data_IF_501082943034
#
_entry.id   IF_501082943034
#
_cell.length_a   1.000
_cell.length_b   1.000
_cell.length_c   1.000
_cell.angle_alpha   90.00
_cell.angle_beta   90.00
_cell.angle_gamma   90.00
#
_symmetry.space_group_name_H-M   'P 1'
#
loop_
_entity.id
_entity.type
_entity.pdbx_description
1 polymer ?
#
# COMPACT_ATOMS: atom_id res chain seq x y z
N UNK A 1 -27.46 14.84 8.20
CA UNK A 1 -26.56 14.15 7.31
C UNK A 1 -25.23 15.27 7.11
N UNK A 2 -23.79 14.53 7.51
CA UNK A 2 -23.02 15.52 7.57
C UNK A 2 -22.06 16.00 5.87
N UNK A 3 -22.12 17.64 5.56
CA UNK A 3 -21.94 17.96 4.64
C UNK A 3 -20.10 17.97 5.22
N UNK A 4 -19.83 17.21 4.32
CA UNK A 4 -18.24 17.18 3.79
C UNK A 4 -17.75 18.92 3.60
N UNK A 5 -17.73 19.39 4.37
CA UNK A 5 -17.34 21.34 4.04
C UNK A 5 -15.52 20.89 3.39
N UNK A 6 -15.94 21.50 1.86
CA UNK A 6 -14.09 22.05 1.16
C UNK A 6 -13.12 21.32 0.92
N UNK A 7 -13.30 20.81 -0.18
CA UNK A 7 -12.15 20.80 -0.65
C UNK A 7 -11.68 21.81 -1.45
N UNK A 8 -10.96 22.94 -0.84
CA UNK A 8 -10.71 23.81 -1.45
C UNK A 8 -9.51 24.89 -0.46
N UNK A 9 -8.41 24.24 -0.63
CA UNK A 9 -7.15 24.54 -0.50
C UNK A 9 -5.95 23.82 -1.02
N UNK A 10 -4.89 24.84 -1.63
CA UNK A 10 -4.23 24.82 -2.20
C UNK A 10 -3.13 24.60 -0.79
N UNK A 11 -3.29 23.19 -0.30
CA UNK A 11 -2.90 23.43 1.34
C UNK A 11 -1.51 23.58 1.81
N UNK A 12 -1.88 24.72 2.70
CA UNK A 12 -0.98 24.61 3.51
C UNK A 12 -0.11 24.38 4.33
N UNK A 13 0.68 23.25 4.30
CA UNK A 13 1.01 22.28 4.97
C UNK A 13 2.33 22.91 5.92
N UNK A 14 1.65 22.71 7.24
CA UNK A 14 2.69 22.95 8.04
C UNK A 14 3.68 22.79 8.06
N UNK A 15 4.57 23.69 8.54
CA UNK A 15 6.04 23.75 8.37
C UNK A 15 6.85 22.36 9.39
N UNK A 16 5.87 22.21 10.52
CA UNK A 16 6.25 20.52 11.16
C UNK A 16 6.17 19.21 10.66
N UNK A 17 5.22 19.59 9.63
CA UNK A 17 5.08 18.50 8.29
C UNK A 17 5.55 18.41 7.63
N UNK A 18 5.73 19.60 7.23
CA UNK A 18 6.97 19.56 5.41
C UNK A 18 8.23 18.95 6.32
N UNK A 19 9.08 19.50 7.27
CA UNK A 19 9.91 18.76 8.32
C UNK A 19 9.48 17.20 8.98
N UNK A 20 8.74 16.91 9.46
CA UNK A 20 9.05 15.33 9.38
C UNK A 20 8.51 14.43 7.87
N UNK A 21 8.00 15.11 6.73
CA UNK A 21 8.36 14.26 5.23
C UNK A 21 9.10 14.62 4.54
N UNK A 22 10.11 15.58 5.01
CA UNK A 22 11.36 15.85 4.39
C UNK A 22 12.59 14.78 4.99
N UNK A 23 12.12 14.14 6.10
CA UNK A 23 12.96 13.42 7.22
C UNK A 23 13.47 11.98 6.38
N UNK A 24 12.13 11.24 6.05
CA UNK A 24 12.45 9.69 5.30
C UNK A 24 10.92 9.54 4.70
N UNK A 25 11.49 8.80 3.67
CA UNK A 25 9.81 8.49 2.99
C UNK A 25 8.98 7.69 3.59
N UNK A 26 9.10 6.65 4.38
CA UNK A 26 8.48 6.27 5.07
C UNK A 26 7.43 6.81 5.75
N UNK A 27 7.73 8.35 6.44
CA UNK A 27 6.86 9.67 6.85
C UNK A 27 5.69 9.65 6.06
N UNK A 28 6.15 9.70 4.50
CA UNK A 28 5.15 10.19 3.26
C UNK A 28 4.83 8.97 3.14
N UNK A 29 4.95 7.70 3.00
CA UNK A 29 3.85 6.65 2.68
C UNK A 29 3.13 6.29 3.27
N UNK A 30 3.51 6.41 5.05
CA UNK A 30 2.55 6.06 5.98
C UNK A 30 1.41 7.30 6.64
N UNK A 31 1.60 8.33 6.21
CA UNK A 31 0.53 9.41 6.08
C UNK A 31 -0.16 9.57 5.29
N UNK A 32 -1.68 9.47 4.98
CA UNK A 32 -2.51 9.12 4.14
C UNK A 32 -2.84 11.11 3.51
N UNK A 33 -2.46 12.18 4.59
CA UNK A 33 -2.43 13.61 3.92
C UNK A 33 -0.62 13.47 2.92
N UNK A 34 0.25 12.98 3.37
CA UNK A 34 1.46 12.78 2.61
C UNK A 34 1.23 12.54 1.12
N UNK A 35 0.63 11.64 1.48
CA UNK A 35 1.02 10.83 0.06
C UNK A 35 0.63 11.26 -0.53
N UNK A 36 -0.83 11.66 -0.28
CA UNK A 36 -1.93 12.34 -1.29
C UNK A 36 -1.10 13.38 -1.85
N UNK A 37 -0.52 14.62 -0.90
CA UNK A 37 0.39 15.48 -1.30
C UNK A 37 1.15 15.16 -2.61
N UNK A 38 2.12 13.80 -2.09
CA UNK A 38 3.30 13.08 -2.97
C UNK A 38 2.49 12.74 -4.41
N UNK A 39 1.80 11.74 -4.43
CA UNK A 39 0.94 11.96 -5.52
C UNK A 39 0.23 13.05 -6.42
N UNK A 40 -0.43 14.05 -5.98
CA UNK A 40 -0.63 15.33 -6.44
C UNK A 40 1.05 15.72 -7.45
N UNK A 41 1.70 15.53 -6.35
CA UNK A 41 3.14 16.63 -6.77
C UNK A 41 3.71 15.70 -8.45
N UNK A 42 3.75 14.21 -8.15
CA UNK A 42 3.48 13.42 -9.00
C UNK A 42 2.95 13.56 -10.34
N UNK A 43 1.73 13.70 -10.43
CA UNK A 43 0.44 14.44 -11.00
C UNK A 43 0.95 15.33 -11.74
N UNK A 44 1.74 16.11 -11.54
CA UNK A 44 1.51 18.11 -11.67
C UNK A 44 3.42 18.12 -12.01
N UNK A 45 4.27 17.27 -11.78
CA UNK A 45 5.30 16.73 -12.74
C UNK A 45 5.45 16.28 -13.98
N UNK A 46 3.86 15.07 -14.25
CA UNK A 46 3.85 14.13 -15.70
C UNK A 46 4.85 13.19 -15.07
N UNK A 47 5.43 12.72 -13.53
CA UNK A 47 6.05 11.31 -13.37
C UNK A 47 5.04 10.28 -13.43
N UNK A 48 3.98 10.09 -14.04
CA UNK A 48 3.72 8.26 -14.30
C UNK A 48 4.59 6.91 -13.24
N UNK A 49 5.74 6.86 -13.96
CA UNK A 49 5.96 5.81 -13.37
C UNK A 49 5.80 6.06 -11.78
N UNK A 50 6.18 7.31 -11.01
CA UNK A 50 6.19 7.09 -9.66
C UNK A 50 5.03 7.20 -9.25
N UNK A 51 4.21 7.54 -9.89
CA UNK A 51 2.70 7.88 -9.43
C UNK A 51 2.71 6.01 -9.46
N UNK A 52 2.53 5.26 -10.77
CA UNK A 52 2.38 3.75 -10.56
C UNK A 52 3.11 3.45 -9.45
N UNK A 53 4.31 3.40 -9.28
CA UNK A 53 5.03 2.79 -7.65
C UNK A 53 4.27 2.83 -6.26
N UNK A 54 3.36 4.36 -6.87
CA UNK A 54 2.94 5.16 -4.94
C UNK A 54 1.49 4.23 -5.45
N UNK A 55 0.87 4.00 -6.12
CA UNK A 55 -0.20 3.21 -6.55
C UNK A 55 0.05 2.07 -6.13
N UNK A 56 0.89 0.70 -6.82
CA UNK A 56 1.19 -0.53 -6.36
C UNK A 56 1.84 -0.87 -4.24
N UNK A 57 2.37 0.34 -4.37
CA UNK A 57 2.64 0.30 -3.14
C UNK A 57 1.43 0.51 -1.87
N UNK A 58 0.35 0.96 -2.43
CA UNK A 58 -0.79 1.31 -1.52
C UNK A 58 -1.95 -0.23 -1.65
N UNK A 59 -1.78 -0.85 -2.97
CA UNK A 59 -2.56 -2.18 -3.50
C UNK A 59 -1.85 -3.39 -2.46
N UNK A 60 -0.58 -3.37 -2.71
CA UNK A 60 0.05 -4.21 -1.81
C UNK A 60 -0.11 -3.96 -0.20
N UNK A 61 -0.19 -2.77 0.27
CA UNK A 61 -1.10 -2.11 1.83
C UNK A 61 -2.06 -3.05 1.72
N UNK A 62 -3.53 -2.63 1.18
CA UNK A 62 -4.62 -3.36 1.42
C UNK A 62 -4.66 -4.44 1.58
N UNK A 63 -3.89 -5.36 0.35
CA UNK A 63 -4.24 -6.55 0.45
C UNK A 63 -3.42 -7.36 1.65
N UNK A 64 -1.82 -7.02 2.23
CA UNK A 64 -1.46 -7.25 3.26
C UNK A 64 -2.42 -7.03 4.78
N UNK A 65 -3.43 -5.98 4.10
CA UNK A 65 -4.09 -5.44 5.87
C UNK A 65 -5.57 -7.10 5.62
N UNK A 66 -6.19 -7.15 4.81
CA UNK A 66 -6.79 -8.08 4.42
C UNK A 66 -6.08 -9.70 4.75
N UNK A 67 -5.20 -9.90 4.30
CA UNK A 67 -4.40 -11.23 4.39
C UNK A 67 -4.59 -11.29 6.20
N UNK A 68 -4.09 -10.51 6.62
CA UNK A 68 -4.07 -10.32 7.90
C UNK A 68 -5.14 -10.52 9.00
N UNK A 69 -6.06 -9.52 8.36
CA UNK A 69 -7.55 -9.85 9.11
C UNK A 69 -8.41 -10.91 8.95
N UNK A 70 -7.67 -11.94 8.02
CA UNK A 70 -8.19 -13.08 7.86
C UNK A 70 -7.58 -14.17 8.57
N UNK A 71 -6.34 -14.30 9.15
CA UNK A 71 -5.87 -14.88 10.05
C UNK A 71 -5.95 -14.55 11.78
N UNK A 72 -6.67 -13.32 11.67
CA UNK A 72 -7.28 -12.99 13.02
C UNK A 72 -8.43 -13.79 13.13
N UNK A 73 -9.71 -14.11 12.21
CA UNK A 73 -11.20 -14.46 12.71
C UNK A 73 -10.79 -15.90 12.96
N UNK A 74 -9.84 -16.98 12.60
CA UNK A 74 -9.49 -18.29 13.22
C UNK A 74 -8.98 -18.38 14.09
N UNK A 75 -8.47 -17.70 15.39
CA UNK A 75 -7.78 -17.41 16.07
C UNK A 75 -8.37 -17.39 17.01
N UNK A 76 -9.99 -16.65 16.92
CA UNK A 76 -10.83 -16.24 17.77
C UNK A 76 -11.89 -17.43 18.39
N UNK A 77 -11.67 -17.88 17.48
CA UNK A 77 -12.67 -19.04 18.04
C UNK A 77 -12.10 -20.56 18.63
N UNK A 78 -10.78 -20.47 18.86
CA UNK A 78 -10.45 -21.64 19.31
C UNK A 78 -10.45 -21.43 21.01
N UNK A 79 -10.57 -20.32 21.26
CA UNK A 79 -10.38 -20.60 23.13
C UNK A 79 -11.96 -20.70 24.39
N UNK A 80 -12.39 -20.99 23.20
CA UNK A 80 -13.90 -20.72 24.50
C UNK A 80 -14.90 -22.07 23.76
N UNK A 81 -13.78 -23.41 23.56
CA UNK A 81 -15.34 -24.30 23.70
C UNK A 81 -15.00 -25.76 24.04
N UNK A 82 -14.64 -26.09 25.70
CA UNK A 82 -14.58 -26.36 27.20
C UNK A 82 -15.81 -26.04 27.65
N UNK A 83 -17.22 -26.88 27.36
CA UNK A 83 -18.19 -27.51 28.40
C UNK A 83 -19.89 -27.57 27.21
N UNK A 84 -20.10 -28.48 26.74
CA UNK A 84 -21.33 -29.11 27.14
C UNK A 84 -21.98 -28.57 25.71
N UNK A 85 -23.09 -29.60 25.16
CA UNK A 85 -24.16 -29.31 25.09
C UNK A 85 -24.43 -29.20 23.32
N UNK A 86 -24.80 -30.52 22.90
CA UNK A 86 -25.59 -31.17 21.47
C UNK A 86 -26.67 -29.56 21.11
N UNK A 87 -26.15 -29.63 19.59
CA UNK A 87 -27.34 -29.16 18.59
C UNK A 87 -26.49 -28.91 17.33
N UNK A 88 -27.97 -29.02 16.19
CA UNK A 88 -27.78 -29.44 14.98
C UNK A 88 -26.97 -28.30 13.93
N UNK A 89 -26.36 -28.93 12.60
CA UNK A 89 -26.60 -28.32 11.89
C UNK A 89 -25.42 -27.49 10.78
N UNK A 90 -24.45 -28.12 10.54
CA UNK A 90 -23.46 -27.65 8.96
C UNK A 90 -24.13 -26.50 8.29
N UNK A 91 -22.78 -25.68 8.09
CA UNK A 91 -22.75 -24.68 7.47
C UNK A 91 -21.47 -23.61 7.72
N UNK A 92 -19.83 -24.36 8.29
CA UNK A 92 -19.11 -23.79 8.71
C UNK A 92 -17.66 -23.83 7.31
N UNK A 93 -17.82 -24.44 6.48
CA UNK A 93 -17.04 -24.48 5.42
C UNK A 93 -16.93 -23.96 4.21
N UNK A 94 -18.07 -23.04 3.44
CA UNK A 94 -18.47 -22.18 2.57
C UNK A 94 -17.18 -20.29 2.53
N UNK A 95 -17.88 -19.78 3.83
CA UNK A 95 -16.92 -18.73 3.85
C UNK A 95 -15.16 -18.59 3.92
N UNK A 96 -14.19 -19.78 4.74
CA UNK A 96 -12.82 -19.96 4.52
C UNK A 96 -12.64 -20.05 3.17
N UNK A 97 -13.47 -20.78 2.17
CA UNK A 97 -12.56 -20.91 0.35
C UNK A 97 -12.93 -19.62 -0.01
N UNK A 98 -14.58 -18.99 -0.19
CA UNK A 98 -14.35 -17.51 -0.31
C UNK A 98 -13.81 -16.67 0.02
N UNK A 99 -12.80 -16.62 1.00
CA UNK A 99 -12.06 -15.60 1.09
C UNK A 99 -10.91 -15.29 0.78
N UNK A 100 -10.31 -16.85 0.91
CA UNK A 100 -9.12 -17.34 0.47
C UNK A 100 -8.93 -16.94 -1.14
N UNK A 101 -10.34 -17.62 -1.66
CA UNK A 101 -10.57 -17.19 -3.53
C UNK A 101 -10.39 -15.44 -3.49
N UNK A 102 -11.52 -14.64 -2.71
CA UNK A 102 -10.91 -13.01 -2.99
C UNK A 102 -9.64 -12.72 -2.97
N UNK A 103 -8.51 -13.19 -1.66
CA UNK A 103 -7.40 -12.57 -1.78
C UNK A 103 -6.01 -12.91 -2.80
N UNK A 104 -6.96 -14.65 -3.66
CA UNK A 104 -6.09 -14.63 -4.47
C UNK A 104 -6.20 -13.96 -5.58
N UNK A 105 -7.97 -13.45 -5.97
CA UNK A 105 -8.59 -12.67 -7.15
C UNK A 105 -7.35 -11.38 -6.77
N UNK A 106 -6.98 -10.57 -5.80
CA UNK A 106 -6.85 -9.57 -5.49
C UNK A 106 -5.45 -9.52 -5.92
N UNK A 107 -4.50 -10.79 -5.19
CA UNK A 107 -3.13 -10.66 -5.79
C UNK A 107 -2.91 -10.81 -7.22
N UNK A 108 -3.54 -11.72 -7.77
CA UNK A 108 -3.39 -11.38 -9.36
C UNK A 108 -3.55 -10.22 -10.06
N UNK A 109 -4.36 -9.19 -9.57
CA UNK A 109 -4.62 -7.70 -9.71
C UNK A 109 -3.07 -7.10 -10.12
N UNK A 110 -2.69 -7.41 -8.46
CA UNK A 110 -1.73 -6.64 -8.13
C UNK A 110 -0.39 -7.30 -9.02
N UNK A 111 -0.08 -8.28 -9.27
CA UNK A 111 0.93 -9.23 -10.05
C UNK A 111 0.66 -8.82 -11.88
N UNK A 112 -0.41 -8.42 -12.02
CA UNK A 112 -0.84 -7.88 -13.13
C UNK A 112 -0.67 -6.55 -13.65
N UNK A 113 -1.03 -5.40 -12.41
CA UNK A 113 -0.72 -4.14 -12.58
C UNK A 113 0.99 -3.84 -12.36
N UNK A 114 1.87 -4.78 -11.87
CA UNK A 114 3.08 -4.55 -11.64
C UNK A 114 3.64 -5.10 -13.02
N UNK A 115 3.27 -6.14 -13.67
CA UNK A 115 3.70 -6.43 -14.93
C UNK A 115 3.71 -5.35 -16.17
N UNK A 116 2.43 -4.86 -15.86
CA UNK A 116 2.42 -3.44 -17.10
C UNK A 116 2.96 -1.93 -16.97
N UNK A 117 2.91 -1.80 -15.09
CA UNK A 117 3.06 -0.65 -14.98
C UNK A 117 4.67 -0.48 -14.24
N UNK A 118 5.31 -1.33 -13.32
CA UNK A 118 6.24 -1.09 -12.88
C UNK A 118 7.38 -2.41 -13.47
N UNK A 119 8.73 -1.68 -13.71
CA UNK A 119 9.86 -2.32 -14.44
C UNK A 119 10.54 -3.51 -13.27
N UNK A 120 9.96 -4.44 -12.46
CA UNK A 120 10.37 -4.83 -11.70
C UNK A 120 11.22 -6.43 -12.22
N UNK A 121 12.75 -6.51 -12.25
CA UNK A 121 13.04 -7.36 -13.18
C UNK A 121 12.83 -8.80 -12.40
N UNK A 122 13.68 -8.95 -11.14
CA UNK A 122 13.64 -9.95 -10.82
C UNK A 122 12.53 -10.41 -9.44
N UNK A 123 11.79 -9.51 -9.10
CA UNK A 123 10.90 -9.25 -8.31
C UNK A 123 9.71 -10.11 -9.22
N UNK A 124 9.21 -9.57 -9.95
CA UNK A 124 8.07 -10.29 -11.14
C UNK A 124 8.44 -11.90 -11.05
N UNK A 125 9.43 -12.46 -11.78
CA UNK A 125 10.08 -13.91 -11.44
C UNK A 125 9.07 -14.57 -10.00
N UNK A 126 9.66 -13.86 -9.02
CA UNK A 126 9.51 -14.30 -7.96
C UNK A 126 7.63 -13.87 -7.27
N UNK A 127 6.80 -13.08 -7.81
CA UNK A 127 5.65 -12.83 -7.84
C UNK A 127 4.92 -13.54 -8.49
N UNK A 128 5.28 -14.29 -9.75
CA UNK A 128 4.49 -15.14 -11.04
C UNK A 128 4.72 -16.62 -10.31
N UNK A 129 6.12 -16.81 -9.59
CA UNK A 129 6.37 -18.22 -8.90
C UNK A 129 5.57 -18.54 -7.84
N UNK A 130 5.53 -17.47 -6.45
CA UNK A 130 4.17 -17.22 -5.73
C UNK A 130 3.15 -17.68 -5.98
N UNK A 131 2.64 -17.03 -6.88
CA UNK A 131 1.32 -17.16 -7.42
C UNK A 131 1.22 -18.37 -7.91
N UNK A 132 1.65 -19.24 -9.14
CA UNK A 132 1.68 -20.31 -9.11
C UNK A 132 1.61 -21.18 -7.91
N UNK A 133 2.37 -21.33 -7.12
CA UNK A 133 2.11 -22.17 -6.15
C UNK A 133 0.97 -22.19 -4.95
N UNK A 134 -0.45 -21.19 -5.29
CA UNK A 134 -1.19 -21.04 -4.41
C UNK A 134 -1.55 -20.62 -3.08
N UNK A 135 0.05 -20.64 -2.21
CA UNK A 135 0.25 -20.72 -1.21
C UNK A 135 0.30 -19.50 -0.49
N UNK A 136 -0.56 -18.90 0.35
CA UNK A 136 -1.17 -17.52 0.79
C UNK A 136 0.18 -17.45 1.58
N UNK A 137 0.54 -17.72 2.33
CA UNK A 137 1.86 -17.04 3.05
C UNK A 137 3.24 -16.89 2.29
N UNK A 138 3.60 -17.77 1.34
CA UNK A 138 4.18 -17.24 0.44
C UNK A 138 3.79 -16.05 -0.89
N UNK A 139 3.01 -15.96 -0.74
CA UNK A 139 2.34 -14.61 -1.68
C UNK A 139 2.25 -13.51 -1.21
N UNK A 140 1.66 -13.63 0.56
CA UNK A 140 2.05 -12.52 1.61
C UNK A 140 3.57 -12.14 1.88
N UNK A 141 4.39 -12.96 1.81
CA UNK A 141 5.70 -12.61 2.33
C UNK A 141 6.45 -11.98 0.54
N UNK A 142 5.92 -12.61 -0.73
CA UNK A 142 6.43 -11.89 -2.06
C UNK A 142 5.75 -10.22 -1.91
N UNK A 143 4.68 -10.19 -1.52
CA UNK A 143 3.83 -9.42 -1.39
C UNK A 143 4.54 -7.76 -0.58
N UNK A 144 5.06 -8.23 0.48
CA UNK A 144 5.44 -7.42 1.23
C UNK A 144 6.95 -6.94 1.09
N UNK A 145 7.58 -7.60 0.16
CA UNK A 145 9.00 -7.46 -0.30
C UNK A 145 9.13 -6.89 -1.24
N UNK A 146 8.36 -7.41 -2.33
CA UNK A 146 7.66 -6.33 -3.64
C UNK A 146 6.91 -4.93 -2.79
N UNK A 147 6.95 -4.44 -2.04
CA UNK A 147 6.37 -3.13 -1.51
C UNK A 147 7.27 -2.62 -0.96
N UNK A 148 8.19 -3.46 0.03
CA UNK A 148 9.71 -2.58 0.46
C UNK A 148 10.11 -2.08 -0.89
N UNK A 149 10.03 -2.84 -2.19
CA UNK A 149 11.33 -3.03 -3.35
C UNK A 149 10.57 -1.58 -4.11
N UNK A 150 9.13 -1.57 -3.91
CA UNK A 150 8.75 -0.40 -4.48
C UNK A 150 8.70 1.26 -3.93
N UNK A 151 9.16 0.99 -2.20
CA UNK A 151 9.63 2.37 -1.42
C UNK A 151 11.03 2.34 -1.81
N UNK A 152 11.66 1.93 -2.24
CA UNK A 152 13.13 1.48 -2.60
C UNK A 152 13.40 2.72 -4.18
N UNK A 153 12.59 1.70 -5.20
CA UNK A 153 12.27 2.38 -6.33
C UNK A 153 11.92 3.66 -6.21
N UNK A 154 11.30 4.01 -5.47
CA UNK A 154 10.78 5.41 -5.02
C UNK A 154 11.69 6.31 -4.55
N UNK A 155 12.96 5.54 -3.86
CA UNK A 155 14.15 6.59 -3.15
C UNK A 155 15.40 7.05 -4.63
N UNK A 156 15.52 5.77 -5.16
CA UNK A 156 16.58 5.55 -5.91
C UNK A 156 16.62 6.13 -7.13
N UNK A 157 14.94 6.20 -7.80
CA UNK A 157 14.64 6.90 -8.93
C UNK A 157 14.58 8.77 -8.93
N UNK A 158 14.86 9.01 -7.41
CA UNK A 158 14.88 10.47 -7.22
C UNK A 158 13.21 11.40 -6.99
N UNK A 159 12.81 10.56 -7.39
CA UNK A 159 10.83 10.98 -7.12
C UNK A 159 11.04 11.56 -5.47
N UNK A 160 11.17 10.81 -4.60
CA UNK A 160 11.03 11.38 -2.70
C UNK A 160 11.65 12.67 -3.05
N UNK A 161 13.12 12.49 -3.52
CA UNK A 161 14.25 13.64 -3.16
C UNK A 161 13.49 15.13 -3.83
N UNK A 162 13.45 14.65 -5.13
CA UNK A 162 12.33 15.88 -5.67
C UNK A 162 10.98 16.79 -5.12
N UNK A 163 10.38 15.45 -4.91
CA UNK A 163 9.50 16.33 -3.80
C UNK A 163 9.34 16.60 -2.71
N UNK A 164 10.58 16.31 -1.92
CA UNK A 164 11.03 17.35 -0.46
C UNK A 164 11.71 18.54 -1.23
N UNK A 165 12.67 18.87 -2.17
CA UNK A 165 13.11 20.27 -3.26
C UNK A 165 11.69 20.57 -2.94
N UNK A 166 10.91 20.26 -3.61
CA UNK A 166 9.35 21.04 -4.40
C UNK A 166 8.74 21.26 -2.86
N UNK A 167 8.66 20.73 -2.19
CA UNK A 167 7.86 21.42 -0.58
C UNK A 167 8.83 22.21 -0.12
N UNK A 168 10.19 22.12 0.24
CA UNK A 168 11.22 23.33 0.53
C UNK A 168 11.29 24.73 -0.38
N UNK A 169 10.87 24.20 -1.79
CA UNK A 169 10.83 25.49 -2.35
C UNK A 169 9.80 25.86 -2.60
N UNK A 170 8.22 25.57 -2.31
CA UNK A 170 7.14 26.07 -2.10
C UNK A 170 6.60 26.53 -0.61
N UNK A 171 7.50 27.03 0.63
CA UNK A 171 8.23 27.43 1.63
C UNK A 171 8.70 28.23 1.99
N UNK A 172 9.39 28.68 0.42
CA UNK A 172 10.60 29.73 0.51
C UNK A 172 11.78 29.28 1.22
N UNK A 173 11.73 28.05 1.68
CA UNK A 173 13.14 27.60 2.43
C UNK A 173 14.38 26.91 1.38
N UNK A 174 14.32 26.78 0.07
CA UNK A 174 15.17 26.60 -0.61
C UNK A 174 15.00 27.89 -1.93
N UNK A 175 16.39 28.98 -1.41
CA UNK A 175 16.25 30.41 -2.91
C UNK A 175 17.29 29.03 -3.97
N UNK A 176 15.62 29.45 -5.25
CA UNK A 176 16.20 29.56 -6.85
C UNK A 176 17.24 30.04 -6.61
N UNK A 177 18.87 29.86 -7.18
CA UNK A 177 19.80 30.61 -6.65
C UNK A 177 19.54 31.43 -8.44
N UNK A 178 19.45 32.85 -8.28
CA UNK A 178 20.03 33.73 -9.17
C UNK A 178 21.27 33.58 -9.63
#
# INVERSE_FOLDING_TARGET
>A
MAECLNCGERGNVSPENVKRWTEKLSNVLLSSTARNKFKSYLTDMELEEGESLVEFWEMCGTFLIKADEGRHHTHRWRKNVESDSCFTKTGAADEGDQSAKLLLEEAEEIVQFAEEKIDFDAQMISLKAAFRSRDIEKIVTVISDAKQSAAVLLEDRGYYKAFCEHLLEEKGLLRKGD
#
